data_IF_413121833423
#
_entry.id   IF_413121833423
#
_cell.length_a   1.000
_cell.length_b   1.000
_cell.length_c   1.000
_cell.angle_alpha   90.00
_cell.angle_beta   90.00
_cell.angle_gamma   90.00
#
_symmetry.space_group_name_H-M   'P 1'
#
loop_
_entity.id
_entity.type
_entity.pdbx_description
1 polymer ?
#
# COMPACT_ATOMS: atom_id res chain seq x y z
N UNK A 1 5.82 18.18 26.46
CA UNK A 1 4.98 18.49 25.31
C UNK A 1 5.45 17.91 24.03
N UNK A 2 5.51 16.61 23.82
CA UNK A 2 6.11 16.22 22.31
C UNK A 2 4.84 16.74 21.35
N UNK A 3 5.04 17.80 20.60
CA UNK A 3 4.21 17.76 19.51
C UNK A 3 4.51 17.00 18.43
N UNK A 4 3.71 15.66 18.40
CA UNK A 4 4.10 14.65 17.32
C UNK A 4 3.73 15.86 15.53
N UNK A 5 4.64 15.72 15.35
CA UNK A 5 4.83 16.57 13.53
C UNK A 5 3.44 15.28 13.00
N UNK A 6 2.89 16.29 12.58
CA UNK A 6 1.31 15.54 11.96
C UNK A 6 2.66 15.46 10.60
N UNK A 7 2.80 13.94 9.67
CA UNK A 7 3.68 13.80 8.89
C UNK A 7 2.79 14.44 7.19
N UNK A 8 3.29 15.17 6.66
CA UNK A 8 2.67 15.58 5.04
C UNK A 8 1.83 13.98 4.76
N UNK A 9 2.20 13.53 4.93
CA UNK A 9 1.72 11.96 4.55
C UNK A 9 0.21 11.89 4.97
N UNK A 10 0.26 12.28 6.37
CA UNK A 10 -1.07 11.75 6.71
C UNK A 10 -2.25 12.65 6.66
N UNK A 11 -2.06 14.01 6.18
CA UNK A 11 -2.89 15.03 5.31
C UNK A 11 -3.12 14.61 4.01
N UNK A 12 -2.25 13.93 3.25
CA UNK A 12 -2.36 13.59 2.16
C UNK A 12 -3.56 12.22 1.66
N UNK A 13 -3.67 11.66 3.07
CA UNK A 13 -4.65 10.48 3.17
C UNK A 13 -6.11 10.76 3.60
N UNK A 14 -6.37 12.10 4.13
CA UNK A 14 -7.28 12.91 4.72
C UNK A 14 -7.89 13.56 3.09
N UNK A 15 -7.13 14.41 2.24
CA UNK A 15 -7.51 14.87 1.15
C UNK A 15 -7.53 13.73 -0.12
N UNK A 16 -6.99 12.67 0.08
CA UNK A 16 -7.41 11.63 -1.31
C UNK A 16 -8.84 11.11 -1.53
N UNK A 17 -9.38 11.19 -0.38
CA UNK A 17 -11.03 11.35 -0.77
C UNK A 17 -11.53 9.39 -0.93
N UNK A 18 -10.22 8.30 -0.47
CA UNK A 18 -10.20 7.45 -0.63
C UNK A 18 -11.44 6.33 -0.23
N UNK A 19 -12.46 6.07 -1.44
CA UNK A 19 -13.24 5.87 -1.08
C UNK A 19 -12.52 3.76 -1.03
N UNK A 20 -12.31 3.31 -0.06
CA UNK A 20 -11.92 1.94 0.29
C UNK A 20 -12.85 0.98 -0.55
N UNK A 21 -12.40 0.66 -2.05
CA UNK A 21 -13.57 -0.10 -2.81
C UNK A 21 -14.14 -1.09 -2.32
N UNK A 22 -15.87 -1.20 -1.56
CA UNK A 22 -15.97 -1.83 -1.03
C UNK A 22 -15.61 -3.50 0.46
N UNK A 23 -14.46 -3.37 0.64
CA UNK A 23 -13.91 -4.10 1.41
C UNK A 23 -14.34 -3.30 3.14
N UNK A 24 -14.49 -4.52 3.37
CA UNK A 24 -14.93 -4.01 4.91
C UNK A 24 -13.92 -3.48 5.82
N UNK A 25 -13.98 -1.98 6.59
CA UNK A 25 -12.35 -1.87 7.60
C UNK A 25 -12.22 -2.25 8.63
N UNK A 26 -12.77 -3.67 8.29
CA UNK A 26 -12.23 -4.46 10.13
C UNK A 26 -10.77 -5.16 9.70
N UNK A 27 -9.52 -4.62 10.59
CA UNK A 27 -8.38 -4.58 10.40
C UNK A 27 -8.00 -6.32 11.00
N UNK A 28 -8.72 -6.67 11.13
CA UNK A 28 -8.56 -8.62 10.75
C UNK A 28 -8.47 -9.30 9.62
N UNK A 29 -9.58 -8.14 8.72
CA UNK A 29 -9.63 -9.05 7.85
C UNK A 29 -9.41 -8.44 5.76
N UNK A 30 -8.57 -8.38 5.36
CA UNK A 30 -8.02 -8.04 4.22
C UNK A 30 -8.64 -8.89 3.10
N UNK A 31 -9.30 -8.08 2.50
CA UNK A 31 -9.67 -8.90 1.17
C UNK A 31 -10.89 -9.73 1.56
N UNK A 32 -11.65 -9.71 2.11
CA UNK A 32 -12.57 -11.25 3.18
C UNK A 32 -11.39 -12.21 3.61
N UNK A 33 -10.64 -12.42 3.84
CA UNK A 33 -9.71 -13.33 4.47
C UNK A 33 -8.59 -12.86 5.59
N UNK A 34 -8.89 -13.25 6.94
CA UNK A 34 -7.84 -13.14 7.68
C UNK A 34 -6.73 -13.11 7.30
N UNK A 35 -6.08 -12.22 8.51
CA UNK A 35 -4.97 -11.67 8.77
C UNK A 35 -4.05 -12.51 9.34
N UNK A 36 -2.60 -12.83 9.35
CA UNK A 36 -2.18 -13.47 10.38
C UNK A 36 -2.65 -12.28 11.59
N UNK A 37 -2.36 -12.75 13.17
CA UNK A 37 -2.32 -11.95 14.07
C UNK A 37 -1.42 -10.73 14.24
N UNK A 38 0.04 -11.46 14.03
CA UNK A 38 1.36 -10.77 13.90
C UNK A 38 1.57 -9.70 12.34
N UNK A 39 0.67 -9.67 11.53
CA UNK A 39 0.44 -8.72 10.64
C UNK A 39 0.47 -7.67 10.70
N UNK A 40 1.08 -6.61 10.13
CA UNK A 40 1.11 -5.09 10.09
C UNK A 40 0.14 -4.76 8.81
N UNK A 41 -0.67 -4.11 8.95
CA UNK A 41 -1.82 -3.11 7.96
C UNK A 41 -1.09 -1.56 7.62
N UNK A 42 -1.27 -1.63 6.44
CA UNK A 42 -1.01 0.58 6.38
C UNK A 42 -2.07 0.15 4.96
N UNK A 43 -3.06 1.36 4.75
CA UNK A 43 -3.44 1.48 3.69
C UNK A 43 -3.09 2.77 3.10
N UNK A 44 -2.74 2.49 2.02
CA UNK A 44 -1.77 2.99 1.12
C UNK A 44 -2.42 3.83 -0.72
N UNK A 45 -2.84 5.27 -0.57
CA UNK A 45 -3.50 5.90 -1.06
C UNK A 45 -2.50 6.12 -2.95
N UNK A 46 -3.16 5.64 -4.10
CA UNK A 46 -2.43 5.79 -5.41
C UNK A 46 -3.15 7.33 -6.19
N UNK A 47 -1.85 7.91 -5.44
CA UNK A 47 -1.66 9.46 -6.03
C UNK A 47 -0.84 9.76 -7.17
N UNK A 48 -0.32 8.56 -7.64
CA UNK A 48 0.27 9.38 -9.20
C UNK A 48 -0.39 8.88 -10.46
N UNK A 49 -0.59 9.56 -11.29
CA UNK A 49 -1.60 9.81 -12.87
C UNK A 49 -1.87 8.67 -13.35
N UNK A 50 -1.35 7.61 -13.39
CA UNK A 50 -1.65 6.45 -14.32
C UNK A 50 -1.65 4.95 -12.85
N UNK A 51 -1.65 5.73 -11.86
CA UNK A 51 -1.66 4.29 -10.38
C UNK A 51 -0.57 2.87 -10.97
N UNK A 52 -1.24 1.74 -10.68
CA UNK A 52 0.09 0.70 -10.20
C UNK A 52 0.13 0.12 -11.57
N UNK A 53 -0.08 1.23 -12.66
CA UNK A 53 0.76 0.57 -13.87
C UNK A 53 2.30 -0.24 -14.44
N UNK A 54 2.90 -0.38 -15.07
CA UNK A 54 4.29 -1.23 -15.17
C UNK A 54 5.27 -0.75 -14.07
N UNK A 55 5.45 0.84 -14.68
CA UNK A 55 6.74 0.97 -14.03
C UNK A 55 6.53 1.30 -12.35
N UNK A 56 5.76 2.11 -11.86
CA UNK A 56 5.15 2.19 -10.72
C UNK A 56 4.95 0.77 -9.70
N UNK A 57 4.21 -0.36 -10.35
CA UNK A 57 4.56 -1.69 -10.15
C UNK A 57 5.70 -2.24 -9.70
N UNK A 58 6.99 -2.29 -11.05
CA UNK A 58 8.31 -2.44 -10.65
C UNK A 58 9.14 -1.96 -9.57
N UNK A 59 8.75 -0.64 -9.31
CA UNK A 59 9.36 0.03 -8.32
C UNK A 59 8.72 -0.68 -7.02
N UNK A 60 7.46 -0.82 -6.76
CA UNK A 60 6.74 -1.36 -5.74
C UNK A 60 7.26 -2.40 -5.56
N UNK A 61 7.83 -3.68 -5.72
CA UNK A 61 8.15 -4.86 -6.28
C UNK A 61 9.95 -4.89 -5.68
N UNK A 62 10.22 -3.67 -6.46
CA UNK A 62 12.02 -3.65 -5.93
C UNK A 62 12.24 -3.36 -4.35
N UNK A 63 11.06 -2.16 -3.79
CA UNK A 63 11.39 -2.17 -2.60
C UNK A 63 11.12 -3.13 -1.63
N UNK A 64 9.77 -3.88 -2.04
CA UNK A 64 9.63 -5.20 -1.45
C UNK A 64 10.68 -5.89 -1.22
N UNK A 65 11.34 -6.48 -2.24
CA UNK A 65 12.24 -7.61 -2.69
C UNK A 65 13.58 -7.11 -1.41
N UNK A 66 13.89 -5.92 -1.13
CA UNK A 66 14.75 -5.36 -0.06
C UNK A 66 14.60 -5.78 1.35
N UNK A 67 13.68 -6.51 1.67
CA UNK A 67 13.00 -6.59 3.03
C UNK A 67 12.73 -8.17 2.96
N UNK A 68 12.80 -8.67 4.46
CA UNK A 68 12.53 -9.77 5.02
C UNK A 68 11.38 -9.95 5.69
N UNK A 69 10.33 -9.10 4.77
CA UNK A 69 9.29 -9.10 5.20
C UNK A 69 7.89 -10.31 3.93
N UNK A 70 7.33 -10.38 4.35
CA UNK A 70 6.01 -11.20 3.32
C UNK A 70 4.91 -9.97 3.16
N UNK A 71 4.82 -9.45 1.88
CA UNK A 71 4.39 -8.28 1.76
C UNK A 71 2.58 -8.80 0.86
N UNK A 72 1.46 -8.73 1.36
CA UNK A 72 0.38 -8.72 0.73
C UNK A 72 -0.67 -7.41 -0.03
N UNK A 73 -0.76 -7.19 -1.04
CA UNK A 73 -1.52 -6.35 -1.33
C UNK A 73 -3.09 -6.10 -2.22
N UNK A 74 -3.99 -5.76 -1.50
CA UNK A 74 -5.52 -6.13 -1.34
C UNK A 74 -6.28 -4.86 -1.85
N UNK A 75 -6.93 -4.99 -2.66
CA UNK A 75 -7.92 -3.89 -2.95
C UNK A 75 -9.53 -4.73 -3.85
N UNK A 76 -10.33 -3.99 -3.44
CA UNK A 76 -11.63 -4.67 -4.34
C UNK A 76 -11.92 -5.89 -3.87
N UNK A 77 -11.55 -6.52 -2.93
CA UNK A 77 -11.78 -8.01 -2.59
C UNK A 77 -10.43 -9.04 -3.14
N UNK A 78 -9.73 -8.25 -4.52
CA UNK A 78 -8.46 -8.74 -4.82
C UNK A 78 -7.40 -9.04 -4.20
N UNK A 79 -6.63 -10.10 -3.91
CA UNK A 79 -5.29 -10.54 -3.38
C UNK A 79 -3.95 -10.77 -3.65
N UNK A 80 -3.41 -9.58 -3.69
CA UNK A 80 -1.83 -10.09 -4.64
C UNK A 80 -0.51 -10.39 -3.98
N UNK A 81 0.34 -10.90 -3.94
CA UNK A 81 1.79 -10.48 -3.13
C UNK A 81 1.98 -9.25 -3.70
N UNK A 82 2.76 -8.85 -2.95
CA UNK A 82 3.69 -7.78 -3.18
C UNK A 82 4.81 -7.47 -3.73
N UNK A 83 5.21 -8.88 -4.14
CA UNK A 83 6.13 -9.25 -5.22
C UNK A 83 6.11 -9.57 -6.66
N UNK A 84 4.78 -9.40 -7.05
CA UNK A 84 4.18 -9.59 -8.43
C UNK A 84 3.65 -8.52 -9.05
N UNK A 85 5.02 -8.31 -9.70
CA UNK A 85 4.07 -7.07 -11.00
C UNK A 85 3.17 -7.08 -11.79
N UNK A 86 3.01 -8.56 -12.21
CA UNK A 86 1.57 -8.76 -12.68
C UNK A 86 0.23 -8.86 -11.85
N UNK A 87 0.58 -9.29 -10.37
CA UNK A 87 -0.61 -9.11 -9.60
C UNK A 87 -0.96 -7.55 -9.09
N UNK A 88 0.71 -7.11 -9.03
CA UNK A 88 0.03 -5.23 -8.90
C UNK A 88 -0.55 -4.81 -9.84
N UNK A 89 -0.34 -4.91 -11.37
CA UNK A 89 -0.88 -4.54 -12.10
C UNK A 89 -2.48 -4.75 -12.70
N UNK A 90 -2.52 -6.09 -12.14
CA UNK A 90 -4.34 -6.61 -12.19
C UNK A 90 -4.77 -5.86 -11.24
N UNK A 91 -4.27 -5.63 -9.97
CA UNK A 91 -5.72 -4.84 -8.84
C UNK A 91 -5.98 -3.46 -9.21
N UNK A 92 -5.78 -3.41 -10.61
CA UNK A 92 -6.28 -1.87 -11.39
C UNK A 92 -6.22 -0.59 -10.68
N UNK A 93 -5.71 -0.62 -9.51
CA UNK A 93 -5.38 0.24 -8.77
C UNK A 93 -5.09 2.16 -9.36
N UNK A 94 -5.96 2.85 -9.67
CA UNK A 94 -6.06 3.94 -10.42
C UNK A 94 -5.72 5.13 -9.71
N UNK A 95 -5.68 6.13 -9.97
CA UNK A 95 -5.74 7.25 -9.38
C UNK A 95 -6.39 7.63 -8.33
N UNK A 96 -6.33 8.29 -7.29
CA UNK A 96 -7.71 8.89 -6.13
C UNK A 96 -8.25 7.10 -5.66
N UNK A 97 -7.56 5.95 -5.82
CA UNK A 97 -8.37 4.47 -5.06
C UNK A 97 -6.79 4.05 -3.76
N UNK A 98 -7.11 3.32 -3.19
CA UNK A 98 -6.45 2.95 -1.88
C UNK A 98 -6.21 1.59 -2.21
N UNK A 99 -4.95 1.00 -1.76
CA UNK A 99 -4.64 -0.18 -1.59
C UNK A 99 -4.55 -0.46 0.35
N UNK A 100 -4.87 -1.67 0.20
CA UNK A 100 -4.42 -2.61 1.60
C UNK A 100 -3.43 -2.93 1.61
N UNK A 101 -2.25 -2.75 2.41
CA UNK A 101 -0.90 -3.63 2.28
C UNK A 101 -0.63 -4.54 3.84
N UNK A 102 -0.52 -5.19 3.57
CA UNK A 102 -0.24 -5.99 4.36
C UNK A 102 1.26 -6.63 4.41
N UNK A 103 1.82 -6.61 6.20
CA UNK A 103 3.14 -7.18 6.08
C UNK A 103 3.65 -7.98 7.16
N UNK A 104 3.97 -8.83 7.26
CA UNK A 104 4.92 -10.06 8.17
C UNK A 104 6.11 -10.29 8.04
N UNK A 105 7.08 -10.87 9.27
CA UNK A 105 8.20 -10.88 9.09
C UNK A 105 8.62 -9.90 9.67
N UNK A 106 10.38 -10.03 10.01
CA UNK A 106 11.29 -9.15 10.94
C UNK A 106 11.48 -7.26 10.73
N UNK A 107 11.14 -7.31 9.01
CA UNK A 107 11.18 -6.01 8.53
C UNK A 107 10.12 -5.69 8.17
N UNK A 108 8.64 -6.41 8.63
CA UNK A 108 7.23 -5.94 8.02
C UNK A 108 7.12 -4.42 8.64
N UNK A 109 7.73 -3.50 9.27
CA UNK A 109 7.47 -2.41 9.66
C UNK A 109 8.18 -1.60 8.76
N UNK A 110 9.01 -1.75 8.60
CA UNK A 110 10.32 -1.36 7.68
C UNK A 110 9.90 -1.00 6.38
N UNK A 111 9.16 -1.96 5.42
CA UNK A 111 8.68 -2.09 4.42
C UNK A 111 7.71 -1.47 4.30
N UNK A 112 6.88 -1.13 4.96
CA UNK A 112 5.69 -0.33 5.15
C UNK A 112 6.01 1.15 5.53
N UNK A 113 7.02 1.18 6.12
CA UNK A 113 7.32 2.74 5.75
C UNK A 113 8.28 3.08 4.54
N UNK A 114 8.68 2.40 3.84
CA UNK A 114 9.29 2.42 2.30
C UNK A 114 8.59 2.27 1.52
N UNK A 115 7.04 1.50 1.45
CA UNK A 115 6.30 1.64 0.76
C UNK A 115 5.39 3.38 0.94
N UNK A 116 5.31 3.62 1.70
CA UNK A 116 4.42 4.65 2.16
C UNK A 116 5.49 5.95 1.61
N UNK A 117 6.63 6.13 1.65
CA UNK A 117 7.93 6.70 1.08
C UNK A 117 7.37 6.92 -0.11
N UNK A 118 7.38 5.55 -1.08
CA UNK A 118 7.57 5.49 -2.55
C UNK A 118 6.09 5.98 -3.24
N UNK A 119 5.06 5.63 -2.44
CA UNK A 119 3.91 5.92 -2.74
C UNK A 119 3.53 7.20 -2.44
N UNK A 120 3.78 8.18 -1.59
CA UNK A 120 4.08 9.75 -1.55
C UNK A 120 4.59 10.67 -2.06
N UNK A 121 5.95 9.95 -2.94
CA UNK A 121 7.25 10.31 -3.85
C UNK A 121 6.33 10.08 -5.11
N UNK A 122 5.08 9.72 -5.03
CA UNK A 122 4.61 9.27 -6.50
C UNK A 122 5.26 8.36 -7.42
N UNK A 123 5.58 7.15 -6.50
CA UNK A 123 6.70 6.31 -7.32
C UNK A 123 8.10 6.94 -7.79
N UNK A 124 8.55 8.30 -7.76
CA UNK A 124 9.36 8.97 -8.44
C UNK A 124 8.94 9.31 -9.60
N UNK A 125 7.39 9.49 -9.89
CA UNK A 125 7.03 10.31 -11.59
C UNK A 125 6.81 11.45 -11.15
N UNK A 126 7.13 12.59 -12.11
CA UNK A 126 6.84 14.16 -12.34
C UNK A 126 5.62 14.08 -12.73
N UNK A 127 5.14 13.36 -13.18
CA UNK A 127 3.46 13.65 -13.83
C UNK A 127 2.58 12.65 -12.73
#
# INVERSE_FOLDING_TARGET
>A
MSQAASSPVTELFADAGCEAGGCSDDPAIACGRPIAPEALVRVLPIINKRGLHARASAKFVQTVERFDAMVTVCRSGEAVGGNSIMGLMMLAAGPGTCVTVTATGREASDVLEALGTLVSGRFGEEE
#
